data_IF_143022425205
#
_entry.id   IF_143022425205
#
_cell.length_a   1.000
_cell.length_b   1.000
_cell.length_c   1.000
_cell.angle_alpha   90.00
_cell.angle_beta   90.00
_cell.angle_gamma   90.00
#
_symmetry.space_group_name_H-M   'P 1'
#
loop_
_entity.id
_entity.type
_entity.pdbx_description
1 polymer ?
#
# COMPACT_ATOMS: atom_id res chain seq x y z
N UNK A 1 -10.90 7.71 2.49
CA UNK A 1 -10.24 7.15 1.80
C UNK A 1 -10.89 6.91 0.29
N UNK A 2 -9.60 6.75 -0.33
CA UNK A 2 -9.87 7.04 -2.09
C UNK A 2 -9.13 5.74 -2.04
N UNK A 3 -10.00 5.06 -3.43
CA UNK A 3 -9.03 4.09 -4.22
C UNK A 3 -8.63 5.00 -5.42
N UNK A 4 -7.07 4.38 -5.92
CA UNK A 4 -6.84 4.46 -7.14
C UNK A 4 -6.40 3.22 -8.23
N UNK A 5 -6.77 2.58 -9.10
CA UNK A 5 -6.79 1.43 -9.84
C UNK A 5 -7.07 1.86 -11.37
N UNK A 6 -6.86 0.41 -11.45
CA UNK A 6 -7.19 0.13 -13.20
C UNK A 6 -8.40 -0.92 -13.21
N UNK A 7 -9.14 -0.79 -14.20
CA UNK A 7 -10.57 -1.10 -14.31
C UNK A 7 -10.44 -2.48 -14.77
N UNK A 8 -10.01 -3.91 -14.62
CA UNK A 8 -9.39 -4.88 -14.74
C UNK A 8 -10.58 -5.69 -14.93
N UNK A 9 -11.77 -5.42 -15.93
CA UNK A 9 -12.91 -6.75 -15.88
C UNK A 9 -12.06 -7.91 -16.48
N UNK A 10 -11.27 -8.83 -15.47
CA UNK A 10 -10.82 -10.17 -15.81
C UNK A 10 -12.65 -10.93 -15.47
N UNK A 11 -12.97 -11.65 -16.28
CA UNK A 11 -13.94 -12.76 -15.57
C UNK A 11 -12.89 -13.89 -14.86
N UNK A 12 -13.29 -14.20 -13.73
CA UNK A 12 -12.83 -15.14 -13.04
C UNK A 12 -12.46 -14.56 -11.61
N UNK A 13 -12.09 -15.46 -10.07
CA UNK A 13 -12.17 -15.64 -9.38
C UNK A 13 -10.63 -14.61 -9.22
N UNK A 14 -10.80 -13.33 -8.99
CA UNK A 14 -9.33 -12.63 -8.94
C UNK A 14 -9.35 -11.97 -7.42
N UNK A 15 -8.11 -12.62 -6.90
CA UNK A 15 -7.84 -12.62 -5.28
C UNK A 15 -7.45 -10.87 -5.60
N UNK A 16 -8.67 -10.24 -4.46
CA UNK A 16 -7.87 -8.72 -4.36
C UNK A 16 -6.80 -8.99 -2.83
N UNK A 17 -5.40 -8.53 -2.85
CA UNK A 17 -4.58 -8.93 -1.52
C UNK A 17 -4.53 -7.18 -1.47
N UNK A 18 -4.58 -6.66 0.03
CA UNK A 18 -4.02 -5.92 0.40
C UNK A 18 -2.47 -6.07 0.49
N UNK A 19 -1.26 -4.93 0.17
CA UNK A 19 -0.11 -4.77 0.59
C UNK A 19 0.01 -3.58 1.45
N UNK A 20 0.07 -3.24 2.69
CA UNK A 20 0.15 -2.54 3.69
C UNK A 20 1.67 -2.50 4.15
N UNK A 21 2.28 -1.45 3.12
CA UNK A 21 4.15 -1.24 3.36
C UNK A 21 3.98 -0.32 4.28
N UNK A 22 5.18 0.08 5.15
CA UNK A 22 5.84 0.45 6.23
C UNK A 22 6.86 0.46 6.87
N UNK A 23 7.36 1.67 7.44
CA UNK A 23 8.37 1.72 8.72
C UNK A 23 7.77 0.50 9.86
N UNK A 24 6.06 0.73 9.92
CA UNK A 24 6.16 0.01 11.83
C UNK A 24 7.40 0.15 12.75
N UNK A 25 7.15 1.46 13.46
CA UNK A 25 8.70 1.68 14.70
C UNK A 25 7.80 2.13 15.24
N UNK A 26 6.84 1.85 16.01
CA UNK A 26 6.28 0.36 16.42
C UNK A 26 5.15 0.40 15.48
N UNK A 27 4.73 -1.22 15.39
CA UNK A 27 3.26 -1.33 14.77
C UNK A 27 2.27 -0.63 16.33
N UNK A 28 1.13 -0.04 15.42
CA UNK A 28 0.43 0.13 16.18
C UNK A 28 -1.48 0.19 16.32
N UNK A 29 -2.16 0.26 16.89
CA UNK A 29 -3.86 -0.40 16.76
C UNK A 29 -3.89 0.96 15.56
N UNK A 30 -3.34 1.80 15.41
CA UNK A 30 -3.91 2.86 14.23
C UNK A 30 -3.62 2.14 12.85
N UNK A 31 -2.76 0.95 12.65
CA UNK A 31 -2.15 0.64 11.81
C UNK A 31 -2.93 -0.81 11.72
N UNK A 32 -3.00 -1.45 12.66
CA UNK A 32 -4.10 -3.04 12.48
C UNK A 32 -5.92 -2.25 12.48
N UNK A 33 -6.41 -1.02 13.08
CA UNK A 33 -7.37 -0.82 12.50
C UNK A 33 -7.54 -0.20 10.84
N UNK A 34 -6.59 0.26 10.97
CA UNK A 34 -6.68 0.88 9.18
C UNK A 34 -6.29 -0.30 8.47
N UNK A 35 -5.97 -1.31 8.83
CA UNK A 35 -5.74 -2.84 8.05
C UNK A 35 -7.09 -3.44 7.96
N UNK A 36 -7.85 -3.63 8.93
CA UNK A 36 -8.91 -3.76 8.97
C UNK A 36 -10.12 -3.48 8.29
N UNK A 37 -9.85 -2.00 8.31
CA UNK A 37 -11.35 -1.46 7.81
C UNK A 37 -11.07 -1.06 6.11
N UNK A 38 -9.82 -1.67 5.71
CA UNK A 38 -9.58 -1.63 4.30
C UNK A 38 -9.80 -2.91 3.91
N UNK A 39 -9.56 -3.99 4.89
CA UNK A 39 -10.08 -5.54 4.30
C UNK A 39 -11.46 -5.43 4.38
N UNK A 40 -12.15 -5.11 5.04
CA UNK A 40 -13.91 -4.97 4.65
C UNK A 40 -14.24 -4.44 3.79
N UNK A 41 -14.27 -2.92 3.58
CA UNK A 41 -14.29 -1.83 3.06
C UNK A 41 -13.94 -2.52 1.46
N UNK A 42 -12.93 -2.94 1.13
CA UNK A 42 -12.94 -3.32 -0.36
C UNK A 42 -12.35 -5.05 -0.98
N UNK A 43 -13.21 -5.83 0.16
CA UNK A 43 -13.39 -6.80 0.12
C UNK A 43 -12.22 -7.75 0.30
N UNK A 44 -11.07 -7.16 0.66
CA UNK A 44 -10.13 -8.05 0.06
C UNK A 44 -9.82 -9.48 0.52
N UNK A 45 -8.84 -10.39 0.19
CA UNK A 45 -9.00 -11.20 0.43
C UNK A 45 -8.05 -11.91 1.95
N UNK A 46 -6.99 -10.66 1.48
CA UNK A 46 -6.15 -10.69 2.82
C UNK A 46 -5.16 -9.14 2.78
N UNK A 47 -4.55 -8.91 4.02
CA UNK A 47 -3.81 -7.96 3.96
C UNK A 47 -2.05 -8.27 4.26
N UNK A 48 -1.20 -8.25 3.37
CA UNK A 48 0.20 -8.33 3.34
C UNK A 48 0.64 -7.70 4.61
N UNK A 49 1.50 -7.55 5.52
CA UNK A 49 2.16 -6.28 5.90
C UNK A 49 3.56 -6.46 5.50
N UNK A 50 4.32 -5.46 5.12
CA UNK A 50 5.27 -5.34 4.56
C UNK A 50 6.23 -4.00 5.25
N UNK A 51 6.92 -4.93 6.32
CA UNK A 51 8.39 -3.84 7.08
C UNK A 51 9.05 -3.54 6.12
N UNK A 52 9.53 -2.20 5.92
CA UNK A 52 10.54 -1.52 5.15
C UNK A 52 11.84 -1.91 5.68
N UNK A 53 12.98 -2.29 5.07
CA UNK A 53 14.00 -2.58 6.19
C UNK A 53 15.14 -1.63 6.06
N UNK A 54 15.32 -0.52 4.88
CA UNK A 54 15.98 0.58 5.02
C UNK A 54 15.10 1.58 4.22
N UNK A 55 14.06 2.15 4.99
CA UNK A 55 13.09 3.28 3.85
C UNK A 55 13.98 4.38 3.61
N UNK A 56 13.50 4.54 2.23
CA UNK A 56 14.79 5.55 1.73
C UNK A 56 14.94 7.28 1.97
N UNK A 57 13.49 7.14 3.22
CA UNK A 57 13.52 8.86 3.88
C UNK A 57 13.76 9.16 4.73
N UNK A 58 14.52 8.02 5.55
CA UNK A 58 14.56 8.26 6.78
C UNK A 58 16.50 7.71 7.41
N UNK A 59 16.64 8.36 8.13
CA UNK A 59 18.28 7.94 8.98
C UNK A 59 18.09 6.52 9.59
N UNK A 60 18.85 6.10 9.87
CA UNK A 60 19.17 4.48 10.32
C UNK A 60 19.11 4.88 11.54
N UNK A 61 19.80 5.76 12.14
CA UNK A 61 19.52 6.20 13.83
C UNK A 61 18.21 6.30 14.17
N UNK A 62 16.77 6.40 13.31
CA UNK A 62 15.93 6.89 14.13
C UNK A 62 15.18 6.18 14.24
N UNK A 63 15.24 4.82 12.96
CA UNK A 63 14.27 3.22 12.94
C UNK A 63 15.17 2.10 13.96
N UNK A 64 14.54 1.79 14.60
CA UNK A 64 14.41 0.11 15.23
C UNK A 64 14.89 -0.79 14.03
N UNK A 65 15.91 -1.77 14.71
CA UNK A 65 16.19 -2.82 13.75
C UNK A 65 15.13 -3.74 13.30
N UNK A 66 15.17 -3.64 11.82
CA UNK A 66 14.39 -4.52 10.74
C UNK A 66 13.65 -5.63 11.68
N UNK A 67 13.97 -6.42 11.96
CA UNK A 67 13.74 -7.73 12.22
C UNK A 67 12.79 -7.98 13.94
N UNK A 68 13.51 -6.91 14.85
CA UNK A 68 12.64 -6.38 16.02
C UNK A 68 11.28 -5.75 15.29
N UNK A 69 11.24 -4.89 14.40
CA UNK A 69 10.13 -4.31 13.65
C UNK A 69 8.96 -5.72 13.01
N UNK A 70 9.59 -6.80 12.76
CA UNK A 70 9.20 -7.65 11.84
C UNK A 70 8.46 -8.49 13.19
N UNK A 71 9.05 -8.62 14.00
CA UNK A 71 8.84 -9.96 15.13
C UNK A 71 7.71 -8.89 16.09
N UNK A 72 7.53 -7.43 16.23
CA UNK A 72 6.37 -7.51 17.06
C UNK A 72 5.50 -6.85 15.75
N UNK A 73 5.36 -6.60 14.19
CA UNK A 73 4.27 -6.94 13.84
C UNK A 73 3.91 -8.32 13.45
N UNK A 74 4.86 -9.76 13.72
CA UNK A 74 4.25 -11.09 13.86
C UNK A 74 3.25 -11.16 14.56
N UNK A 75 4.06 -10.59 15.79
CA UNK A 75 3.04 -10.85 17.43
C UNK A 75 1.57 -10.03 17.57
N UNK A 76 1.59 -8.63 16.93
CA UNK A 76 0.50 -7.92 16.64
C UNK A 76 -0.51 -8.53 15.64
N UNK A 77 -0.42 -9.04 14.76
CA UNK A 77 -1.52 -9.73 13.87
C UNK A 77 -2.11 -11.00 13.95
N UNK A 78 -0.83 -12.01 15.26
CA UNK A 78 -1.45 -13.32 15.65
C UNK A 78 -2.65 -13.24 16.10
N UNK A 79 -3.63 -14.56 15.73
CA UNK A 79 -5.03 -15.02 15.79
C UNK A 79 -5.80 -13.96 14.54
N UNK A 80 -4.97 -13.04 13.44
CA UNK A 80 -6.00 -12.50 12.54
C UNK A 80 -5.62 -13.56 11.25
N UNK A 81 -6.66 -14.37 10.96
CA UNK A 81 -6.58 -15.36 9.55
C UNK A 81 -6.29 -14.61 8.52
N UNK A 82 -6.69 -13.07 8.44
CA UNK A 82 -6.70 -12.22 7.01
C UNK A 82 -5.65 -11.34 6.86
N UNK A 83 -4.53 -11.29 8.08
CA UNK A 83 -3.66 -10.70 7.83
C UNK A 83 -1.87 -11.55 7.96
N UNK A 84 -1.34 -11.14 7.02
CA UNK A 84 -0.36 -12.20 7.31
C UNK A 84 1.01 -10.89 7.00
N UNK A 85 2.40 -11.17 7.52
CA UNK A 85 3.62 -10.21 7.49
C UNK A 85 4.89 -11.33 6.16
N UNK A 86 5.22 -10.14 5.36
CA UNK A 86 6.47 -10.76 4.57
C UNK A 86 7.71 -9.81 4.63
N UNK A 87 8.44 -10.61 5.04
CA UNK A 87 9.94 -10.11 5.19
C UNK A 87 10.72 -9.88 3.88
N UNK A 88 10.01 -9.43 2.76
CA UNK A 88 10.54 -9.72 1.27
C UNK A 88 11.63 -8.33 1.74
N UNK A 89 11.43 -7.32 2.35
CA UNK A 89 11.97 -6.22 1.94
C UNK A 89 13.43 -6.35 3.17
N UNK A 90 12.89 -7.17 3.96
CA UNK A 90 14.24 -7.45 5.30
C UNK A 90 15.38 -8.46 4.70
N UNK A 91 14.92 -9.31 3.51
CA UNK A 91 15.84 -10.04 3.27
C UNK A 91 16.51 -9.91 1.63
N UNK A 92 15.93 -8.70 1.29
CA UNK A 92 16.53 -8.03 0.21
C UNK A 92 17.22 -7.27 0.79
N UNK A 93 18.63 -7.39 -0.20
CA UNK A 93 19.86 -6.43 0.33
C UNK A 93 19.40 -4.65 -0.36
N UNK A 94 19.46 -3.59 0.00
CA UNK A 94 19.59 -2.68 0.14
C UNK A 94 18.66 -1.88 0.20
N UNK A 95 17.83 -0.85 -0.30
CA UNK A 95 16.96 0.02 0.06
C UNK A 95 15.69 -0.53 -0.77
N UNK A 96 14.06 -0.29 0.28
CA UNK A 96 13.38 -0.78 0.47
C UNK A 96 12.58 -0.22 -0.88
N UNK A 97 12.38 -0.45 -1.81
CA UNK A 97 11.73 0.03 -3.13
C UNK A 97 10.37 -0.16 -3.30
N UNK A 98 8.98 0.16 -3.21
CA UNK A 98 7.95 -0.64 -3.15
C UNK A 98 7.79 -1.25 -4.93
N UNK A 99 7.92 -0.38 -5.88
CA UNK A 99 8.07 -1.16 -7.21
C UNK A 99 8.46 -2.20 -7.36
N UNK A 100 9.58 -2.69 -6.56
CA UNK A 100 10.26 -3.89 -6.64
C UNK A 100 9.21 -4.74 -5.86
N UNK A 101 9.05 -4.35 -4.36
CA UNK A 101 8.80 -5.15 -3.71
C UNK A 101 6.97 -5.53 -4.55
N UNK A 102 5.99 -4.46 -5.04
CA UNK A 102 4.86 -5.23 -5.86
C UNK A 102 5.37 -5.96 -7.04
N UNK A 103 6.07 -5.96 -7.38
CA UNK A 103 6.64 -6.92 -8.66
C UNK A 103 7.04 -8.24 -8.47
N UNK A 104 7.65 -8.17 -6.86
CA UNK A 104 8.27 -9.57 -6.47
C UNK A 104 7.02 -10.30 -6.07
N UNK A 105 5.93 -9.70 -4.95
CA UNK A 105 4.50 -10.20 -5.20
C UNK A 105 3.77 -10.62 -6.14
N UNK A 106 3.63 -9.85 -7.44
CA UNK A 106 2.68 -10.10 -8.04
C UNK A 106 3.55 -11.71 -8.81
N UNK A 107 4.90 -11.95 -8.98
CA UNK A 107 5.66 -13.20 -9.19
C UNK A 107 4.72 -14.46 -8.70
N UNK A 108 4.61 -13.67 -7.46
CA UNK A 108 4.53 -14.87 -6.29
C UNK A 108 2.67 -15.47 -6.27
N UNK A 109 2.39 -14.22 -6.74
CA UNK A 109 1.07 -14.30 -7.30
C UNK A 109 0.23 -13.74 -7.92
N UNK A 110 0.77 -14.52 -8.85
CA UNK A 110 0.32 -13.63 -10.95
C UNK A 110 -1.04 -13.72 -11.22
N UNK A 111 -2.41 -14.27 -10.32
CA UNK A 111 -3.59 -14.15 -10.31
C UNK A 111 -4.19 -12.88 -9.76
N UNK A 112 -3.53 -12.61 -8.94
CA UNK A 112 -4.24 -11.48 -7.97
C UNK A 112 -4.24 -9.81 -8.18
N UNK A 113 -4.83 -9.26 -8.02
CA UNK A 113 -5.17 -7.91 -7.82
C UNK A 113 -4.21 -7.69 -6.88
N UNK A 114 -3.65 -6.63 -6.71
CA UNK A 114 -2.51 -5.82 -5.77
C UNK A 114 -3.15 -4.57 -5.38
N UNK A 115 -3.30 -4.33 -4.43
CA UNK A 115 -4.00 -2.79 -3.74
C UNK A 115 -2.86 -2.33 -2.69
N UNK A 116 -1.76 -1.47 -3.15
CA UNK A 116 -1.02 -0.65 -1.95
C UNK A 116 -1.53 -0.10 -0.95
N UNK A 117 -1.56 -0.47 0.38
CA UNK A 117 -2.32 0.70 1.25
C UNK A 117 -1.37 1.57 2.03
N UNK A 118 -1.71 2.98 1.79
CA UNK A 118 -0.51 4.07 2.44
C UNK A 118 -1.46 4.99 3.19
N UNK A 119 -0.89 6.14 3.93
CA UNK A 119 -1.59 7.54 4.42
C UNK A 119 -1.33 8.24 3.29
N UNK A 120 -2.20 9.21 3.40
CA UNK A 120 -2.37 10.46 2.51
C UNK A 120 -1.14 11.24 2.13
N UNK A 121 -0.24 11.60 3.44
CA UNK A 121 0.62 12.08 3.51
C UNK A 121 2.11 11.18 2.65
N UNK A 122 1.75 10.19 2.45
CA UNK A 122 2.93 9.12 2.18
C UNK A 122 2.26 9.51 0.63
N UNK A 123 1.27 9.19 0.30
CA UNK A 123 0.63 9.86 -0.98
C UNK A 123 1.12 10.87 -2.08
N UNK A 124 0.69 11.89 -0.64
CA UNK A 124 1.35 13.38 -1.35
C UNK A 124 2.87 13.52 -1.93
N UNK A 125 3.77 12.75 -1.40
CA UNK A 125 4.64 12.82 -1.64
C UNK A 125 5.07 11.58 -2.95
N UNK A 126 4.45 10.68 -3.60
CA UNK A 126 4.61 9.48 -4.18
C UNK A 126 5.46 10.03 -5.18
N UNK A 127 5.04 11.22 -5.82
CA UNK A 127 6.66 11.75 -6.86
C UNK A 127 7.50 11.99 -6.58
N UNK A 128 8.16 11.58 -5.31
CA UNK A 128 9.55 11.21 -4.85
C UNK A 128 10.21 9.67 -5.01
N UNK A 129 8.82 9.01 -5.28
CA UNK A 129 9.70 7.65 -5.30
C UNK A 129 10.12 6.97 -6.36
N UNK A 130 10.90 6.31 -5.85
CA UNK A 130 11.64 5.34 -7.03
C UNK A 130 10.70 4.67 -7.78
N UNK A 131 10.84 4.82 -9.24
CA UNK A 131 10.15 4.18 -10.19
C UNK A 131 8.40 4.78 -10.34
N UNK A 132 7.68 5.86 -9.69
CA UNK A 132 6.64 5.95 -9.12
C UNK A 132 5.72 6.07 -10.36
N UNK A 133 5.87 6.35 -11.64
CA UNK A 133 4.99 6.35 -12.59
C UNK A 133 4.63 4.81 -12.80
N UNK A 134 5.54 4.22 -12.98
CA UNK A 134 5.45 2.60 -12.98
C UNK A 134 4.75 1.85 -12.03
N UNK A 135 5.14 2.82 -10.86
CA UNK A 135 4.43 2.09 -9.53
C UNK A 135 2.46 2.15 -10.02
N UNK A 136 2.01 3.03 -10.63
CA UNK A 136 0.78 2.89 -11.55
C UNK A 136 0.16 2.11 -12.09
N UNK A 137 1.55 1.72 -12.63
CA UNK A 137 1.10 0.12 -13.55
C UNK A 137 1.55 -0.91 -12.98
N UNK A 138 1.37 -1.01 -12.30
CA UNK A 138 2.41 -1.87 -11.01
C UNK A 138 0.94 -2.54 -10.09
N UNK A 139 0.26 -1.96 -9.69
CA UNK A 139 -0.82 -2.11 -8.53
C UNK A 139 -1.69 -0.62 -8.40
N UNK A 140 -2.73 -0.85 -7.83
CA UNK A 140 -3.88 -0.39 -7.30
C UNK A 140 -3.76 0.44 -6.28
N UNK A 141 -4.24 2.04 -5.86
CA UNK A 141 -3.51 2.14 -4.41
C UNK A 141 -4.77 2.11 -3.62
N UNK A 142 -4.88 2.58 -2.19
CA UNK A 142 -5.94 2.84 -1.22
C UNK A 142 -4.80 3.70 -0.57
N UNK A 143 -5.90 4.82 -0.42
CA UNK A 143 -4.92 6.03 0.07
C UNK A 143 -5.47 6.12 1.82
N UNK A 144 -5.53 5.86 2.76
CA UNK A 144 -6.27 6.26 4.03
C UNK A 144 -5.99 7.72 4.52
N UNK A 145 -6.66 8.48 5.29
CA UNK A 145 -6.54 9.71 5.89
C UNK A 145 -6.62 8.86 7.79
N UNK A 146 -6.12 10.00 8.20
CA UNK A 146 -6.72 9.79 9.63
C UNK A 146 -7.60 11.01 9.87
N UNK A 147 -8.21 10.76 11.57
CA UNK A 147 -8.94 11.90 11.82
C UNK A 147 -8.38 13.27 11.71
N UNK A 148 -8.56 14.36 11.31
CA UNK A 148 -8.35 15.81 11.58
C UNK A 148 -7.03 15.64 10.11
N UNK A 149 -7.08 15.16 9.08
CA UNK A 149 -6.36 15.23 7.93
C UNK A 149 -6.92 16.29 6.93
N UNK A 150 -6.09 17.03 6.23
CA UNK A 150 -7.10 18.22 5.42
C UNK A 150 -8.22 17.56 4.46
N UNK A 151 -8.88 17.83 4.35
CA UNK A 151 -9.90 17.61 3.18
C UNK A 151 -9.04 18.13 1.90
N UNK A 152 -8.35 17.10 1.49
CA UNK A 152 -7.74 17.47 0.19
C UNK A 152 -8.90 17.10 -0.76
N UNK A 153 -9.46 17.64 -2.06
CA UNK A 153 -10.00 17.22 -3.10
C UNK A 153 -9.19 16.38 -4.06
N UNK A 154 -10.34 14.96 -4.26
CA UNK A 154 -10.19 14.09 -5.09
C UNK A 154 -8.70 14.25 -6.20
N UNK A 155 -9.57 14.93 -7.28
CA UNK A 155 -8.40 15.28 -7.98
C UNK A 155 -6.77 16.37 -7.81
N UNK A 156 -6.45 16.79 -6.60
CA UNK A 156 -5.35 17.46 -6.03
C UNK A 156 -4.46 16.38 -5.36
N UNK A 157 -5.34 15.53 -5.15
CA UNK A 157 -4.00 13.98 -4.64
C UNK A 157 -3.26 13.53 -5.80
N UNK A 158 -3.27 12.79 -7.04
CA UNK A 158 -2.81 12.58 -8.07
C UNK A 158 -1.92 13.85 -8.57
N UNK A 159 -0.83 12.61 -8.64
CA UNK A 159 0.43 14.10 -9.37
C UNK A 159 -0.39 14.45 -10.76
N UNK A 160 0.02 15.67 -11.58
CA UNK A 160 -0.35 16.71 -12.42
C UNK A 160 -0.18 16.09 -13.67
N UNK A 161 1.47 14.88 -13.80
CA UNK A 161 1.76 14.27 -14.88
C UNK A 161 0.95 13.41 -15.30
N UNK A 162 0.52 12.51 -14.29
CA UNK A 162 -0.25 11.40 -14.80
C UNK A 162 -1.86 12.30 -14.55
N UNK A 163 -2.09 12.65 -13.86
CA UNK A 163 -3.98 13.20 -13.58
C UNK A 163 -4.31 13.02 -14.92
N UNK A 164 -4.49 13.43 -15.95
CA UNK A 164 -5.37 13.15 -17.41
C UNK A 164 -5.34 11.43 -17.65
N UNK A 165 -4.55 10.70 -17.00
CA UNK A 165 -5.07 8.81 -17.20
C UNK A 165 -5.89 8.47 -16.07
N UNK A 166 -6.63 9.16 -14.87
CA UNK A 166 -7.72 8.81 -14.34
C UNK A 166 -8.81 9.65 -14.55
N UNK A 167 -10.46 8.91 -14.61
CA UNK A 167 -11.13 9.33 -13.98
C UNK A 167 -11.91 9.11 -12.75
N UNK A 168 -12.81 10.23 -12.01
CA UNK A 168 -13.16 10.08 -10.75
C UNK A 168 -14.55 9.39 -11.15
N UNK A 169 -14.77 8.41 -10.09
CA UNK A 169 -16.17 7.96 -10.21
C UNK A 169 -16.81 8.25 -9.03
N UNK A 170 -17.68 8.94 -8.45
CA UNK A 170 -18.14 9.65 -7.32
C UNK A 170 -18.85 8.90 -6.80
N UNK A 171 -19.89 7.46 -7.23
CA UNK A 171 -20.49 6.60 -6.62
C UNK A 171 -19.24 5.58 -5.79
N UNK A 172 -18.15 5.39 -6.34
CA UNK A 172 -17.72 4.75 -5.69
C UNK A 172 -16.40 4.99 -4.76
N UNK A 173 -16.32 6.37 -4.88
CA UNK A 173 -15.27 7.37 -4.09
C UNK A 173 -13.41 6.77 -4.32
N UNK A 174 -13.22 6.24 -6.14
CA UNK A 174 -12.40 5.81 -6.79
C UNK A 174 -12.16 6.54 -8.21
N UNK A 175 -10.54 6.77 -7.97
CA UNK A 175 -10.34 7.23 -9.33
C UNK A 175 -10.20 6.16 -10.30
N UNK A 176 -10.17 5.80 -11.58
CA UNK A 176 -10.16 5.04 -12.53
C UNK A 176 -9.26 5.48 -13.40
N UNK A 177 -7.72 4.63 -13.09
CA UNK A 177 -6.87 4.49 -15.15
C UNK A 177 -8.01 4.09 -16.09
N UNK A 178 -7.78 5.06 -17.07
CA UNK A 178 -8.04 4.85 -18.34
C UNK A 178 -7.00 4.96 -19.37
N UNK A 179 -7.09 3.75 -19.91
CA UNK A 179 -5.86 3.70 -20.76
C UNK A 179 -6.21 3.98 -21.92
#
# INVERSE_FOLDING_TARGET
MVRFGRNDNKEGIILNIGVYGGTFNPIHFGHLRTAEEVFHKFKLKQVIFVPSAQPPHKSDEEVIDPLHRLKMLTLAITGNEHFTVSDLEIIRPGKSYTVETIRELKKQNPDANFYFILGLDAFLEINTWYHWQELFLETNFIVTTRPGSPQVRPNRIIPQEIRPQFKWKAKNKEFVYSS
#
